data_IF_189100746305
#
_entry.id   IF_189100746305
#
_cell.length_a   1.000
_cell.length_b   1.000
_cell.length_c   1.000
_cell.angle_alpha   90.00
_cell.angle_beta   90.00
_cell.angle_gamma   90.00
#
_symmetry.space_group_name_H-M   'P 1'
#
loop_
_entity.id
_entity.type
_entity.pdbx_description
1 polymer ?
#
# COMPACT_ATOMS: atom_id res chain seq x y z
N UNK A 1 -4.93 -1.20 7.72
CA UNK A 1 -4.97 -0.48 9.04
C UNK A 1 -5.82 0.15 9.49
N UNK A 2 -6.42 1.35 9.55
CA UNK A 2 -7.52 2.06 9.90
C UNK A 2 -7.76 2.63 8.77
N UNK A 3 -8.76 3.64 8.97
CA UNK A 3 -9.54 4.62 8.07
C UNK A 3 -9.38 6.32 8.42
N UNK A 4 -8.59 6.54 9.11
CA UNK A 4 -8.13 7.83 9.65
C UNK A 4 -6.64 7.50 10.53
N UNK A 5 -5.97 8.72 10.47
CA UNK A 5 -4.85 8.83 11.45
C UNK A 5 -4.95 8.61 12.74
N UNK A 6 -5.70 9.60 13.22
CA UNK A 6 -5.97 9.40 14.50
C UNK A 6 -6.75 8.14 14.77
N UNK A 7 -7.18 6.83 14.46
CA UNK A 7 -6.94 5.79 14.74
C UNK A 7 -5.77 4.81 14.43
N UNK A 8 -4.99 5.23 13.83
CA UNK A 8 -3.99 4.56 13.40
C UNK A 8 -3.11 4.44 15.21
N UNK A 9 -2.93 6.28 15.21
CA UNK A 9 -2.00 6.66 17.17
C UNK A 9 -3.02 6.07 18.00
N UNK A 10 -3.43 5.78 18.25
CA UNK A 10 -4.60 4.98 19.01
C UNK A 10 -3.86 3.52 19.29
N UNK A 11 -3.90 2.94 17.88
CA UNK A 11 -3.09 1.73 17.86
C UNK A 11 -1.70 1.48 18.40
N UNK A 12 -1.20 2.71 17.94
CA UNK A 12 0.36 3.02 18.15
C UNK A 12 0.55 3.03 19.75
N UNK A 13 -0.47 3.60 20.41
CA UNK A 13 -0.45 3.67 21.78
C UNK A 13 -1.30 2.75 22.67
N UNK A 14 -2.06 2.04 21.65
CA UNK A 14 -2.65 0.54 23.02
C UNK A 14 -0.93 -0.32 22.50
N UNK A 15 -0.24 -0.69 21.46
CA UNK A 15 0.58 -1.41 21.23
C UNK A 15 1.78 -1.21 22.38
N UNK A 16 2.03 0.24 22.68
CA UNK A 16 2.89 0.79 23.88
C UNK A 16 2.48 0.07 25.26
N UNK A 17 1.37 0.18 25.46
CA UNK A 17 0.16 0.34 26.91
C UNK A 17 0.30 -1.18 26.94
N UNK A 18 0.00 -2.21 25.83
CA UNK A 18 0.27 -3.26 26.37
C UNK A 18 1.33 -4.47 26.04
N UNK A 19 2.32 -3.69 26.00
CA UNK A 19 3.33 -4.35 25.46
C UNK A 19 3.65 -5.23 24.49
N UNK A 20 2.55 -5.26 23.32
CA UNK A 20 2.10 -6.39 22.36
C UNK A 20 2.96 -6.31 21.13
N UNK A 21 3.09 -6.91 20.40
CA UNK A 21 3.50 -6.68 18.80
C UNK A 21 2.40 -6.10 17.68
N UNK A 22 2.11 -4.82 17.20
CA UNK A 22 1.30 -4.80 16.53
C UNK A 22 1.93 -5.31 14.89
N UNK A 23 1.55 -6.41 14.59
CA UNK A 23 2.03 -6.39 13.00
C UNK A 23 1.51 -6.13 11.57
N UNK A 24 1.42 -5.15 10.64
CA UNK A 24 0.44 -4.43 9.79
C UNK A 24 1.39 -5.59 8.99
N UNK A 25 -0.23 -6.52 7.81
CA UNK A 25 -0.11 -7.44 7.12
C UNK A 25 0.30 -6.79 5.63
N UNK A 26 1.32 -6.45 5.07
CA UNK A 26 2.19 -6.17 4.03
C UNK A 26 2.82 -7.42 3.44
N UNK A 27 1.86 -8.40 3.59
CA UNK A 27 2.15 -10.07 2.89
C UNK A 27 2.65 -9.81 1.60
N UNK A 28 2.63 -8.87 0.91
CA UNK A 28 3.06 -8.56 -0.78
C UNK A 28 4.70 -8.50 -0.90
N UNK A 29 5.88 -8.01 0.27
CA UNK A 29 6.83 -7.82 0.02
C UNK A 29 7.55 -9.37 0.75
N UNK A 30 6.31 -10.69 1.11
CA UNK A 30 7.05 -11.98 1.31
C UNK A 30 7.01 -12.66 -0.06
N UNK A 31 6.28 -12.07 -0.92
CA UNK A 31 6.18 -12.78 -2.48
C UNK A 31 7.86 -12.38 -2.83
N UNK A 32 7.96 -14.13 -3.38
CA UNK A 32 9.71 -14.39 -3.96
C UNK A 32 9.97 -13.22 -5.00
N UNK A 33 9.57 -13.33 -6.09
CA UNK A 33 9.47 -12.05 -6.76
C UNK A 33 10.10 -10.42 -6.29
N UNK A 34 8.86 -10.06 -5.09
CA UNK A 34 9.28 -8.35 -4.46
C UNK A 34 10.61 -9.21 -3.68
N UNK A 35 11.13 -9.78 -2.87
CA UNK A 35 12.14 -10.34 -2.22
C UNK A 35 13.25 -10.07 -3.35
N UNK A 36 13.65 -11.38 -4.22
CA UNK A 36 14.47 -11.04 -5.40
C UNK A 36 14.37 -9.46 -5.95
N UNK A 37 13.35 -8.86 -6.17
CA UNK A 37 13.92 -7.07 -7.04
C UNK A 37 14.27 -6.53 -5.69
N UNK A 38 13.88 -6.91 -4.51
CA UNK A 38 14.77 -6.28 -3.70
C UNK A 38 16.34 -6.75 -3.27
N UNK A 39 16.71 -7.69 -3.35
CA UNK A 39 18.07 -8.13 -2.96
C UNK A 39 18.71 -7.72 -4.02
N UNK A 40 18.61 -7.73 -5.67
CA UNK A 40 19.34 -6.98 -6.51
C UNK A 40 19.40 -5.98 -7.05
N UNK A 41 18.28 -4.98 -6.32
CA UNK A 41 18.73 -3.55 -5.53
C UNK A 41 19.80 -3.30 -4.85
N UNK A 42 19.24 -4.07 -3.74
CA UNK A 42 20.63 -3.70 -2.26
C UNK A 42 21.72 -4.65 -3.25
N UNK A 43 22.06 -5.50 -4.09
CA UNK A 43 23.62 -5.65 -4.18
C UNK A 43 23.78 -4.47 -5.13
N UNK A 44 23.57 -3.36 -5.67
CA UNK A 44 23.96 -2.34 -6.68
C UNK A 44 24.29 -2.48 -7.81
N UNK A 45 24.36 -3.76 -8.00
CA UNK A 45 24.77 -4.13 -9.70
C UNK A 45 24.45 -3.87 -10.65
N UNK A 46 23.05 -2.95 -10.61
CA UNK A 46 22.84 -2.03 -11.79
C UNK A 46 22.98 -0.64 -11.24
N UNK A 47 23.35 -0.07 -10.02
CA UNK A 47 23.77 1.03 -9.84
C UNK A 47 22.37 1.88 -9.32
N UNK A 48 22.49 3.01 -9.41
CA UNK A 48 21.25 3.89 -8.44
C UNK A 48 19.94 3.73 -9.57
N UNK A 49 18.81 3.73 -8.35
CA UNK A 49 17.66 4.16 -9.01
C UNK A 49 17.11 5.30 -9.35
N UNK A 50 16.95 5.20 -10.39
CA UNK A 50 17.00 7.14 -11.40
C UNK A 50 15.33 7.16 -10.98
N UNK A 51 14.45 6.11 -11.32
CA UNK A 51 13.13 6.00 -11.54
C UNK A 51 12.38 4.76 -11.64
N UNK A 52 11.38 4.34 -11.19
CA UNK A 52 9.98 3.16 -10.67
C UNK A 52 8.96 3.49 -10.89
N UNK A 53 8.81 2.56 -11.41
CA UNK A 53 7.00 2.79 -11.66
C UNK A 53 6.41 1.64 -10.90
N UNK A 54 5.49 1.24 -10.07
CA UNK A 54 4.43 0.43 -9.68
C UNK A 54 2.67 0.70 -10.08
N UNK A 55 2.28 -0.51 -10.96
CA UNK A 55 1.21 -0.21 -11.07
C UNK A 55 0.13 -1.29 -10.46
N UNK A 56 -1.00 -1.25 -9.90
CA UNK A 56 -1.87 -2.00 -9.50
C UNK A 56 -3.42 -1.96 -9.86
N UNK A 57 -3.77 -2.67 -10.68
CA UNK A 57 -4.35 -2.48 -11.09
C UNK A 57 -5.81 -3.87 -11.22
N UNK A 58 -6.95 -3.73 -10.48
CA UNK A 58 -8.27 -4.21 -10.14
C UNK A 58 -9.38 -4.37 -10.72
N UNK A 59 -9.80 -5.25 -11.68
CA UNK A 59 -10.96 -5.54 -12.56
C UNK A 59 -12.03 -5.57 -11.58
N UNK A 60 -13.07 -5.23 -10.60
CA UNK A 60 -13.44 -5.89 -9.55
C UNK A 60 -15.10 -6.12 -10.18
N UNK A 61 -15.66 -5.17 -11.08
CA UNK A 61 -17.03 -5.37 -11.52
C UNK A 61 -18.13 -4.85 -10.59
N UNK A 62 -18.36 -3.44 -10.72
CA UNK A 62 -19.22 -2.82 -9.96
C UNK A 62 -20.48 -3.67 -9.24
N UNK A 63 -20.96 -4.21 -9.91
CA UNK A 63 -22.13 -5.29 -9.03
C UNK A 63 -21.30 -6.19 -8.33
N UNK A 64 -20.40 -6.82 -8.39
CA UNK A 64 -20.08 -8.14 -7.54
C UNK A 64 -18.73 -7.45 -6.16
N UNK A 65 -18.59 -6.26 -6.26
CA UNK A 65 -17.95 -5.54 -5.17
C UNK A 65 -18.63 -5.79 -4.17
N UNK A 66 -18.05 -6.33 -2.94
CA UNK A 66 -18.58 -6.22 -1.31
C UNK A 66 -19.13 -4.32 -1.29
N UNK A 67 -20.15 -4.47 -0.24
CA UNK A 67 -20.50 -2.76 -0.29
C UNK A 67 -19.32 -2.24 0.96
N UNK A 68 -18.54 -3.09 1.94
CA UNK A 68 -16.75 -2.43 2.08
C UNK A 68 -16.31 -1.61 1.24
N UNK A 69 -16.34 -2.50 -0.23
CA UNK A 69 -15.52 -1.53 -0.74
C UNK A 69 -15.86 -0.53 -1.71
N UNK A 70 -17.21 -0.35 -1.49
CA UNK A 70 -17.72 0.78 -2.24
C UNK A 70 -18.39 1.98 -0.97
N UNK A 71 -18.04 1.77 0.24
CA UNK A 71 -18.46 2.84 1.05
C UNK A 71 -17.40 3.62 1.25
N UNK A 72 -17.21 4.76 0.97
CA UNK A 72 -15.77 5.62 1.40
C UNK A 72 -15.69 5.37 2.79
N UNK A 73 -16.85 5.74 3.57
CA UNK A 73 -16.83 5.61 5.40
C UNK A 73 -15.90 4.45 5.75
N UNK A 74 -16.45 3.28 5.72
CA UNK A 74 -15.51 2.10 5.75
C UNK A 74 -14.30 2.10 4.88
N UNK A 75 -13.29 2.85 4.21
CA UNK A 75 -12.03 2.12 3.40
C UNK A 75 -12.40 1.93 2.56
N UNK A 76 -13.14 1.97 1.72
CA UNK A 76 -13.62 1.60 0.24
C UNK A 76 -13.24 2.44 -0.67
N UNK A 77 -12.85 2.08 -2.27
CA UNK A 77 -12.17 2.32 -3.19
C UNK A 77 -11.08 2.01 -3.23
N UNK A 78 -10.56 1.66 -4.17
CA UNK A 78 -9.14 1.36 -4.65
C UNK A 78 -8.03 1.95 -4.26
N UNK A 79 -7.91 2.76 -3.28
CA UNK A 79 -7.04 3.39 -2.70
C UNK A 79 -6.58 3.04 -1.58
N UNK A 80 -7.43 2.80 -0.70
CA UNK A 80 -7.36 2.68 0.66
C UNK A 80 -7.54 1.09 0.70
N UNK A 81 -8.28 0.31 -0.44
CA UNK A 81 -8.66 -1.02 -0.14
C UNK A 81 -7.50 -1.58 -0.95
N UNK A 82 -6.47 -1.50 -2.22
CA UNK A 82 -5.45 -1.98 -2.67
C UNK A 82 -4.66 -1.20 -3.12
N UNK A 83 -4.54 -0.26 -3.36
CA UNK A 83 -3.85 1.13 -4.12
C UNK A 83 -1.98 1.43 -2.90
N UNK A 84 -2.72 1.20 -1.70
CA UNK A 84 -1.72 1.16 -0.76
C UNK A 84 -0.68 0.20 -1.12
N UNK A 85 -0.86 -0.67 -1.20
CA UNK A 85 0.44 -2.30 -1.54
C UNK A 85 0.93 -2.01 -3.10
N UNK A 86 0.40 -1.00 -3.65
CA UNK A 86 1.43 -0.52 -4.81
C UNK A 86 2.46 0.76 -4.38
N UNK A 87 2.44 1.08 -3.90
CA UNK A 87 3.10 2.65 -2.79
C UNK A 87 4.16 1.67 -1.68
N UNK A 88 3.44 0.55 -1.44
CA UNK A 88 4.39 -0.14 -0.31
C UNK A 88 5.06 -0.57 -0.94
N UNK A 89 5.54 -1.74 -2.08
CA UNK A 89 5.98 -2.11 -2.94
C UNK A 89 7.30 -1.17 -3.58
N UNK A 90 6.83 0.00 -3.91
CA UNK A 90 7.57 0.65 -4.43
C UNK A 90 8.77 0.82 -3.62
N UNK A 91 8.18 1.69 -2.39
CA UNK A 91 8.98 2.23 -1.06
C UNK A 91 9.48 0.95 -0.18
N UNK A 92 9.32 -0.75 -0.56
CA UNK A 92 10.37 -1.02 0.19
C UNK A 92 10.89 -1.57 -0.97
N UNK A 93 10.91 -1.81 -2.33
CA UNK A 93 11.76 -1.97 -3.21
C UNK A 93 12.90 -0.98 -3.55
N UNK A 94 12.69 0.10 -3.17
CA UNK A 94 13.46 1.57 -3.50
C UNK A 94 14.19 1.29 -2.26
N UNK A 95 13.73 1.27 -1.46
CA UNK A 95 14.57 1.65 0.34
C UNK A 95 14.48 2.97 1.05
N UNK A 96 13.15 3.68 0.19
CA UNK A 96 13.59 4.97 0.80
C UNK A 96 11.97 5.59 0.76
N UNK A 97 11.71 6.73 1.52
CA UNK A 97 10.53 7.10 1.99
C UNK A 97 10.58 8.60 0.82
N UNK A 98 9.28 8.87 0.35
CA UNK A 98 8.93 10.18 -0.05
C UNK A 98 9.10 10.55 0.61
N UNK A 99 9.77 11.64 0.22
CA UNK A 99 9.87 13.42 -0.26
C UNK A 99 9.03 14.90 -0.45
N UNK A 100 8.23 14.02 -1.51
CA UNK A 100 7.62 15.16 -1.33
C UNK A 100 6.37 14.17 -2.56
N UNK A 101 4.60 14.43 -2.77
CA UNK A 101 4.02 13.69 -3.53
C UNK A 101 3.25 14.49 -4.00
N UNK A 102 2.50 14.21 -5.46
CA UNK A 102 1.32 14.46 -5.99
C UNK A 102 0.48 13.97 -6.53
N UNK A 103 -0.75 14.12 -6.24
CA UNK A 103 -1.95 12.95 -6.24
C UNK A 103 -2.99 13.36 -7.78
N UNK A 104 -3.35 12.68 -8.55
CA UNK A 104 -4.48 12.62 -9.28
C UNK A 104 -5.05 11.67 -9.12
N UNK A 105 -6.37 11.72 -8.92
CA UNK A 105 -7.91 10.26 -8.73
C UNK A 105 -8.75 10.91 -9.77
N UNK A 106 -9.39 10.01 -10.08
CA UNK A 106 -10.67 10.00 -11.29
C UNK A 106 -11.65 9.14 -10.76
N UNK A 107 -12.56 9.00 -11.20
CA UNK A 107 -13.55 7.67 -10.62
C UNK A 107 -13.93 7.30 -12.19
N UNK A 108 -13.24 7.74 -13.67
CA UNK A 108 -13.13 7.20 -14.99
C UNK A 108 -13.80 5.83 -15.33
N UNK A 109 -12.73 5.05 -13.87
CA UNK A 109 -13.09 3.59 -13.57
C UNK A 109 -14.05 2.52 -13.34
N UNK A 110 -14.84 3.25 -12.61
CA UNK A 110 -15.68 3.36 -11.19
C UNK A 110 -16.89 2.08 -11.66
N UNK A 111 -17.09 2.65 -12.89
CA UNK A 111 -18.84 1.90 -12.76
C UNK A 111 -18.42 0.63 -14.11
N UNK A 112 -16.93 0.21 -14.40
CA UNK A 112 -16.69 -0.81 -14.81
C UNK A 112 -17.73 -2.28 -14.34
#
# INVERSE_FOLDING_TARGET
MATTIEDCDRMIEAEKESGKIVQIGMTGRFHPAVRKAREILDSNELGPVVTALSQFNKNWGYAGRRYQYRSRWMGGGMWLGNGVHAVDWLTYCIGSKAVSVKVRQSTSMHYQ
#
